data_IF_419001418982
#
_entry.id   IF_419001418982
#
_cell.length_a   1.000
_cell.length_b   1.000
_cell.length_c   1.000
_cell.angle_alpha   90.00
_cell.angle_beta   90.00
_cell.angle_gamma   90.00
#
_symmetry.space_group_name_H-M   'P 1'
#
loop_
_entity.id
_entity.type
_entity.pdbx_description
1 polymer ?
#
# COMPACT_ATOMS: atom_id res chain seq x y z
N UNK A 1 -35.28 3.84 15.16
CA UNK A 1 -34.18 4.32 13.87
C UNK A 1 -33.05 3.07 14.44
N UNK A 2 -33.06 2.38 13.23
CA UNK A 2 -32.06 0.97 13.51
C UNK A 2 -30.83 1.74 13.19
N UNK A 3 -29.78 1.90 14.10
CA UNK A 3 -28.28 2.19 14.18
C UNK A 3 -27.66 1.24 13.59
N UNK A 4 -26.84 1.25 12.46
CA UNK A 4 -25.97 -0.22 11.78
C UNK A 4 -25.17 -0.60 12.51
N UNK A 5 -24.84 -1.60 13.40
CA UNK A 5 -23.93 -2.32 14.15
C UNK A 5 -22.55 -2.37 13.30
N UNK A 6 -22.15 -1.39 12.37
CA UNK A 6 -20.35 -1.06 12.66
C UNK A 6 -19.79 -0.83 13.72
N UNK A 7 -19.32 -1.17 14.81
CA UNK A 7 -18.32 -1.28 15.89
C UNK A 7 -17.39 -0.42 15.53
N UNK A 8 -16.73 -0.23 14.34
CA UNK A 8 -15.68 0.28 13.87
C UNK A 8 -15.82 1.94 13.55
N UNK A 9 -17.53 1.66 13.50
CA UNK A 9 -17.75 3.17 12.95
C UNK A 9 -17.23 4.73 14.37
N UNK A 10 -17.36 4.09 15.46
CA UNK A 10 -17.59 4.72 16.59
C UNK A 10 -15.80 5.52 16.66
N UNK A 11 -16.18 6.82 16.08
CA UNK A 11 -14.75 7.57 16.69
C UNK A 11 -14.40 8.02 15.26
N UNK A 12 -13.23 8.88 15.17
CA UNK A 12 -11.86 9.14 14.23
C UNK A 12 -10.63 7.96 14.50
N UNK A 13 -10.34 7.39 13.44
CA UNK A 13 -9.61 7.04 13.56
C UNK A 13 -7.90 7.42 14.11
N UNK A 14 -7.40 7.08 15.54
CA UNK A 14 -6.21 7.74 15.76
C UNK A 14 -5.09 7.25 14.96
N UNK A 15 -4.84 7.02 13.56
CA UNK A 15 -3.71 6.75 12.82
C UNK A 15 -2.65 7.70 12.81
N UNK A 16 -1.36 8.12 13.61
CA UNK A 16 -0.25 8.13 14.15
C UNK A 16 -0.06 8.37 12.53
N UNK A 17 0.97 9.64 11.28
CA UNK A 17 1.67 9.30 10.57
C UNK A 17 2.90 8.43 10.76
N UNK A 18 2.48 7.52 9.96
CA UNK A 18 4.23 6.57 9.95
C UNK A 18 4.88 6.55 9.16
N UNK A 19 5.09 7.98 8.14
CA UNK A 19 6.19 8.35 7.51
C UNK A 19 7.90 7.37 7.90
N UNK A 20 7.72 7.30 9.03
CA UNK A 20 9.22 6.78 9.19
C UNK A 20 9.25 5.45 8.81
N UNK A 21 8.31 4.76 9.23
CA UNK A 21 8.06 3.20 8.37
C UNK A 21 7.66 2.65 7.08
N UNK A 22 7.51 4.05 6.55
CA UNK A 22 7.32 3.93 4.88
C UNK A 22 8.51 3.97 4.45
N UNK A 23 9.68 4.46 4.75
CA UNK A 23 10.63 4.24 4.41
C UNK A 23 11.40 3.07 4.32
N UNK A 24 11.05 1.88 4.29
CA UNK A 24 11.22 0.72 4.44
C UNK A 24 11.18 0.55 2.66
N UNK A 25 10.44 1.27 1.58
CA UNK A 25 10.24 1.15 0.54
C UNK A 25 11.69 1.21 -0.34
N UNK A 26 12.50 1.79 0.35
CA UNK A 26 14.05 2.17 0.14
C UNK A 26 14.35 0.66 0.26
N UNK A 27 14.29 -0.54 1.02
CA UNK A 27 15.05 -1.50 0.98
C UNK A 27 14.11 -2.53 -0.26
N UNK A 28 13.39 -2.23 -0.54
CA UNK A 28 12.23 -2.58 -1.50
C UNK A 28 12.88 -3.05 -2.80
N UNK A 29 12.82 -1.73 -2.98
CA UNK A 29 13.27 -0.80 -4.27
C UNK A 29 14.88 -1.35 -4.65
N UNK A 30 15.65 -1.51 -3.78
CA UNK A 30 16.98 -2.45 -3.53
C UNK A 30 16.56 -3.80 -4.17
N UNK A 31 15.88 -4.91 -3.76
CA UNK A 31 15.62 -6.06 -4.10
C UNK A 31 15.06 -5.91 -5.54
N UNK A 32 14.17 -4.92 -5.69
CA UNK A 32 14.01 -4.67 -7.19
C UNK A 32 15.30 -5.33 -8.18
N UNK A 33 16.19 -4.31 -7.62
CA UNK A 33 17.43 -4.22 -8.70
C UNK A 33 17.91 -5.60 -8.70
N UNK A 34 17.83 -6.14 -7.52
CA UNK A 34 18.25 -7.60 -7.68
C UNK A 34 17.64 -8.49 -8.69
N UNK A 35 16.01 -8.42 -8.64
CA UNK A 35 14.93 -9.32 -9.18
C UNK A 35 13.98 -8.73 -10.24
N UNK A 36 14.91 -8.31 -11.46
CA UNK A 36 13.75 -7.78 -12.40
C UNK A 36 12.43 -7.93 -12.92
N UNK A 37 12.21 -9.54 -12.68
CA UNK A 37 10.85 -10.27 -12.65
C UNK A 37 10.26 -9.98 -11.91
N UNK A 38 10.19 -9.73 -10.86
CA UNK A 38 9.10 -9.36 -9.10
C UNK A 38 8.97 -7.91 -9.58
N UNK A 39 9.90 -6.88 -10.09
CA UNK A 39 9.75 -5.38 -9.93
C UNK A 39 8.55 -5.64 -11.62
N UNK A 40 8.98 -6.41 -12.46
CA UNK A 40 7.97 -6.10 -13.60
C UNK A 40 6.39 -6.44 -13.26
N UNK A 41 6.06 -7.72 -12.62
CA UNK A 41 4.78 -7.78 -11.62
C UNK A 41 4.59 -7.07 -10.96
N UNK A 42 5.23 -6.46 -10.39
CA UNK A 42 4.62 -5.28 -9.30
C UNK A 42 4.33 -3.83 -9.87
N UNK A 43 4.93 -3.72 -10.81
CA UNK A 43 4.72 -2.82 -11.86
C UNK A 43 3.41 -2.91 -12.74
N UNK A 44 3.41 -3.88 -12.67
CA UNK A 44 2.02 -3.75 -13.81
C UNK A 44 0.77 -4.38 -12.75
N UNK A 45 0.97 -5.03 -11.83
CA UNK A 45 0.04 -5.27 -11.10
C UNK A 45 -0.44 -3.70 -10.32
N UNK A 46 0.48 -2.41 -10.09
CA UNK A 46 0.24 -1.01 -9.82
C UNK A 46 -0.57 -0.27 -10.51
N UNK A 47 -0.59 -0.90 -12.37
CA UNK A 47 -1.03 -0.16 -13.22
C UNK A 47 -2.29 -1.23 -13.43
N UNK A 48 -2.84 -2.19 -13.39
CA UNK A 48 -3.86 -2.77 -12.74
C UNK A 48 -4.34 -2.11 -12.16
N UNK A 49 -4.32 -1.83 -11.18
CA UNK A 49 -5.33 -0.88 -10.02
C UNK A 49 -5.57 0.50 -10.14
N UNK A 50 -4.82 1.09 -11.12
CA UNK A 50 -4.79 2.37 -11.37
C UNK A 50 -5.84 2.44 -12.83
N UNK A 51 -5.79 1.33 -13.54
CA UNK A 51 -6.57 1.15 -14.22
C UNK A 51 -8.57 0.93 -13.51
N UNK A 52 -8.74 0.20 -12.27
CA UNK A 52 -9.94 -0.49 -12.26
C UNK A 52 -9.75 1.32 -10.97
N UNK A 53 -9.08 1.68 -11.26
CA UNK A 53 -9.78 3.05 -10.23
C UNK A 53 -9.49 2.91 -8.74
N UNK A 54 -8.66 1.91 -7.90
CA UNK A 54 -8.93 1.30 -7.09
C UNK A 54 -7.79 2.57 -6.36
N UNK A 55 -6.68 2.75 -7.14
CA UNK A 55 -5.46 3.65 -6.77
C UNK A 55 -4.89 4.93 -7.85
N UNK A 56 -4.76 6.14 -7.13
CA UNK A 56 -4.54 7.24 -7.95
C UNK A 56 -2.62 8.30 -7.72
N UNK A 57 -2.49 8.55 -9.20
CA UNK A 57 -1.04 9.06 -8.71
C UNK A 57 -1.61 10.53 -8.47
N UNK A 58 -1.03 10.92 -7.23
CA UNK A 58 -1.57 12.34 -6.84
C UNK A 58 -0.32 13.20 -7.23
N UNK A 59 -0.77 14.42 -7.06
CA UNK A 59 0.52 15.48 -7.49
C UNK A 59 1.16 15.91 -6.73
N UNK A 60 1.48 16.61 -6.78
CA UNK A 60 3.10 16.92 -6.34
C UNK A 60 2.28 17.81 -4.82
N UNK A 61 1.45 18.53 -5.63
CA UNK A 61 0.70 19.31 -4.33
C UNK A 61 -0.23 18.55 -3.67
N UNK A 62 -1.20 17.26 -4.21
CA UNK A 62 -2.23 16.23 -3.06
C UNK A 62 -0.84 15.43 -1.93
N UNK A 63 0.41 15.45 -2.80
CA UNK A 63 1.29 14.60 -2.04
C UNK A 63 1.80 15.75 -0.15
N UNK A 64 1.93 16.80 -0.63
CA UNK A 64 2.79 17.45 0.39
C UNK A 64 1.57 18.09 1.32
N UNK A 65 0.24 18.21 0.59
CA UNK A 65 -1.07 18.38 1.61
C UNK A 65 -1.16 17.46 2.49
N UNK A 66 -0.42 17.61 4.08
CA UNK A 66 -1.04 16.91 5.19
C UNK A 66 -2.41 17.22 5.30
N UNK A 67 -3.32 16.02 4.96
CA UNK A 67 -4.38 15.74 5.20
C UNK A 67 -4.60 15.41 6.82
N UNK A 68 -5.76 15.80 7.66
CA UNK A 68 -5.68 15.31 9.04
C UNK A 68 -5.71 14.07 9.17
N UNK A 69 -5.47 13.14 8.51
CA UNK A 69 -4.95 11.59 8.81
C UNK A 69 -3.85 11.25 7.61
N UNK A 70 -2.99 11.45 7.28
CA UNK A 70 -1.82 10.97 6.41
C UNK A 70 -0.88 9.69 6.81
N UNK A 71 -1.38 8.57 6.51
CA UNK A 71 -1.02 7.07 6.61
C UNK A 71 -0.56 6.47 5.29
N UNK A 72 0.56 6.07 5.51
CA UNK A 72 1.14 5.15 3.95
C UNK A 72 1.40 3.86 4.13
N UNK A 73 0.63 3.31 3.60
CA UNK A 73 0.66 1.72 3.45
C UNK A 73 1.68 1.22 3.37
N UNK A 74 2.52 0.68 3.94
CA UNK A 74 3.52 -0.76 3.79
C UNK A 74 3.61 -1.80 3.33
N UNK A 75 4.60 -1.31 2.04
CA UNK A 75 4.31 -2.37 0.94
C UNK A 75 5.16 -3.09 1.04
N UNK A 76 5.17 -4.88 0.85
CA UNK A 76 6.17 -5.96 0.61
C UNK A 76 5.56 -6.87 -0.15
N UNK A 77 6.14 -7.69 -0.91
CA UNK A 77 6.12 -8.94 -1.47
C UNK A 77 6.16 -10.35 -0.67
N UNK A 78 5.45 -10.74 -1.35
CA UNK A 78 5.96 -12.83 -0.98
C UNK A 78 5.41 -13.36 -2.15
N UNK A 79 6.43 -14.29 -2.28
CA UNK A 79 6.05 -15.40 -3.16
C UNK A 79 6.05 -16.19 -2.18
N UNK A 80 4.96 -16.99 -3.08
CA UNK A 80 4.70 -18.42 -2.69
C UNK A 80 5.41 -19.46 -3.69
N UNK A 81 6.26 -20.53 -2.79
CA UNK A 81 6.96 -21.12 -3.63
C UNK A 81 6.09 -22.71 -4.25
N UNK A 82 4.97 -22.86 -3.96
CA UNK A 82 3.85 -23.27 -4.49
C UNK A 82 3.13 -22.78 -6.04
N UNK A 83 3.03 -21.33 -6.00
CA UNK A 83 2.71 -20.78 -6.66
C UNK A 83 3.80 -19.46 -7.08
N UNK A 84 4.74 -20.12 -8.13
CA UNK A 84 5.97 -18.52 -8.11
C UNK A 84 5.95 -17.61 -9.13
N UNK A 85 4.41 -18.29 -9.94
CA UNK A 85 4.02 -17.21 -11.02
C UNK A 85 2.91 -16.31 -9.98
N UNK A 86 2.05 -16.04 -8.85
CA UNK A 86 1.74 -15.28 -8.01
C UNK A 86 2.29 -14.47 -7.37
N UNK A 87 2.84 -13.03 -7.60
CA UNK A 87 3.33 -12.01 -6.35
C UNK A 87 2.21 -11.63 -5.84
N UNK A 88 2.02 -11.81 -4.61
CA UNK A 88 1.11 -11.21 -3.21
C UNK A 88 1.83 -9.86 -3.01
N UNK A 89 0.81 -9.14 -2.87
CA UNK A 89 1.55 -7.53 -1.79
C UNK A 89 1.02 -8.15 -0.56
N UNK A 90 1.45 -8.01 0.31
CA UNK A 90 1.06 -8.29 1.92
C UNK A 90 1.14 -6.69 2.47
N UNK A 91 0.24 -6.41 3.31
CA UNK A 91 -0.05 -5.34 4.17
C UNK A 91 0.20 -5.51 5.46
N UNK A 92 1.41 -5.66 6.47
CA UNK A 92 1.00 -5.53 7.79
C UNK A 92 0.46 -5.44 8.42
N UNK A 93 0.17 -6.28 8.87
CA UNK A 93 -0.92 -5.97 10.07
C UNK A 93 -0.90 -4.57 11.28
N UNK A 94 -2.07 -3.69 10.63
CA UNK A 94 -1.74 -2.34 11.30
C UNK A 94 -2.32 -2.87 13.17
#
# INVERSE_FOLDING_TARGET
>A
MRTSGLLWRVGEPSLANNYEMAKRLQSLEKKFESCPEVRERDAKSIQDNIEKGYVKKLSEEEGQCDSKVTWYLPHRFVINLKKPDRLRRAWPEI
#
